data_IF_446667955556
#
_entry.id   IF_446667955556
#
_cell.length_a   1.000
_cell.length_b   1.000
_cell.length_c   1.000
_cell.angle_alpha   90.00
_cell.angle_beta   90.00
_cell.angle_gamma   90.00
#
_symmetry.space_group_name_H-M   'P 1'
#
loop_
_entity.id
_entity.type
_entity.pdbx_description
1 polymer ?
#
# COMPACT_ATOMS: atom_id res chain seq x y z
N UNK A 1 0.96 7.30 -14.55
CA UNK A 1 0.54 5.83 -14.65
C UNK A 1 -0.46 5.68 -14.51
N UNK A 2 -1.51 4.72 -14.60
CA UNK A 2 -2.70 4.07 -14.18
C UNK A 2 -2.65 2.54 -14.19
N UNK A 3 -2.37 1.86 -13.41
CA UNK A 3 -1.81 0.21 -13.27
C UNK A 3 -3.00 -0.56 -12.46
N UNK A 4 -3.47 -1.33 -12.92
CA UNK A 4 -4.11 -2.71 -11.82
C UNK A 4 -2.99 -3.48 -11.54
N UNK A 5 -3.24 -4.60 -11.28
CA UNK A 5 -2.48 -5.54 -10.26
C UNK A 5 -1.11 -5.41 -10.94
N UNK A 6 -0.66 -5.13 -12.15
CA UNK A 6 0.91 -5.47 -12.87
C UNK A 6 1.83 -4.33 -12.46
N UNK A 7 1.25 -3.56 -11.75
CA UNK A 7 2.27 -2.43 -10.66
C UNK A 7 2.61 -3.39 -9.72
N UNK A 8 2.11 -4.30 -9.23
CA UNK A 8 2.66 -5.06 -7.77
C UNK A 8 3.74 -6.32 -8.25
N UNK A 9 3.61 -6.39 -9.87
CA UNK A 9 4.38 -7.64 -10.38
C UNK A 9 5.79 -7.04 -10.77
N UNK A 10 6.55 -6.73 -10.11
CA UNK A 10 7.97 -5.97 -11.24
C UNK A 10 7.86 -5.24 -12.08
N UNK A 11 7.04 -4.30 -12.38
CA UNK A 11 7.20 -2.84 -13.09
C UNK A 11 7.82 -2.13 -12.39
N UNK A 12 9.22 -2.11 -12.95
CA UNK A 12 10.12 -0.74 -12.34
C UNK A 12 9.62 0.25 -13.53
N UNK A 13 8.92 1.31 -12.51
CA UNK A 13 8.71 2.49 -13.73
C UNK A 13 9.87 3.26 -13.49
N UNK A 14 10.64 3.36 -14.73
CA UNK A 14 11.60 4.81 -15.53
C UNK A 14 10.85 5.87 -15.02
N UNK A 15 11.65 6.63 -14.02
CA UNK A 15 11.46 8.46 -13.97
C UNK A 15 11.77 8.84 -12.19
N UNK A 16 12.38 9.60 -12.33
CA UNK A 16 12.33 10.63 -10.83
C UNK A 16 11.27 11.21 -10.34
N UNK A 17 10.15 11.07 -11.38
CA UNK A 17 8.94 11.81 -11.01
C UNK A 17 7.71 11.25 -10.07
N UNK A 18 7.98 9.98 -10.19
CA UNK A 18 6.80 9.07 -8.95
C UNK A 18 6.72 10.00 -7.74
N UNK A 19 5.70 11.20 -7.85
CA UNK A 19 5.77 11.90 -6.19
C UNK A 19 4.32 11.36 -5.58
N UNK A 20 3.13 10.43 -6.38
CA UNK A 20 2.19 10.35 -5.62
C UNK A 20 1.73 8.81 -6.02
N UNK A 21 1.38 7.88 -5.15
CA UNK A 21 1.09 6.11 -5.16
C UNK A 21 -0.71 6.11 -4.86
N UNK A 22 -1.74 5.86 -5.71
CA UNK A 22 -3.41 5.95 -5.15
C UNK A 22 -3.37 3.93 -5.26
N UNK A 23 -4.06 4.22 -4.13
CA UNK A 23 -4.16 2.54 -3.77
C UNK A 23 -5.48 2.55 -3.58
N UNK A 24 -6.63 1.94 -4.48
CA UNK A 24 -7.46 2.02 -4.58
C UNK A 24 -8.23 0.70 -3.58
N UNK A 25 -7.66 -0.26 -3.22
CA UNK A 25 -7.78 -1.33 -2.01
C UNK A 25 -6.25 -1.58 -1.99
N UNK A 26 -6.69 -2.18 -0.21
CA UNK A 26 -5.41 -2.83 -0.08
C UNK A 26 -4.92 -4.35 -0.72
N UNK A 27 -3.38 -4.71 -0.62
CA UNK A 27 -3.34 -5.66 -1.92
C UNK A 27 -3.18 -7.23 -1.25
N UNK A 28 -4.01 -7.12 -0.92
CA UNK A 28 -4.57 -8.53 -0.88
C UNK A 28 -4.86 -9.83 -1.60
N UNK A 29 -4.26 -10.98 -1.78
CA UNK A 29 -4.40 -12.33 -3.02
C UNK A 29 -5.67 -12.40 -3.01
N UNK A 30 -5.68 -12.58 -4.56
CA UNK A 30 -7.05 -13.40 -4.45
C UNK A 30 -7.29 -14.95 -3.94
N UNK A 31 -7.98 -15.47 -3.32
CA UNK A 31 -8.16 -16.17 -2.50
C UNK A 31 -8.23 -17.68 -3.52
N UNK A 32 -9.04 -17.53 -4.89
CA UNK A 32 -8.82 -18.75 -5.63
C UNK A 32 -7.46 -18.54 -6.57
N UNK A 33 -6.67 -18.06 -6.15
CA UNK A 33 -5.20 -18.46 -6.71
C UNK A 33 -4.84 -19.90 -5.86
N UNK A 34 -4.32 -20.28 -7.16
CA UNK A 34 -4.08 -22.04 -6.68
C UNK A 34 -2.95 -22.00 -5.62
N UNK A 35 -2.28 -21.08 -6.13
CA UNK A 35 -0.65 -20.80 -4.81
C UNK A 35 -1.14 -19.97 -3.37
N UNK A 36 -1.60 -19.48 -3.75
CA UNK A 36 -2.52 -19.11 -2.63
C UNK A 36 -3.37 -19.40 -1.74
N UNK A 37 -4.32 -19.92 -1.58
CA UNK A 37 -4.86 -21.41 -1.58
C UNK A 37 -4.33 -22.18 -0.99
N UNK A 38 -3.23 -22.76 -1.56
CA UNK A 38 -2.38 -24.08 -0.94
C UNK A 38 -1.93 -23.73 0.09
N UNK A 39 -0.97 -22.56 -0.14
CA UNK A 39 -0.40 -21.75 1.40
C UNK A 39 -1.31 -21.91 2.33
N UNK A 40 -2.16 -21.11 2.43
CA UNK A 40 -3.36 -20.71 2.99
C UNK A 40 -4.08 -21.99 3.83
N UNK A 41 -4.32 -23.07 3.10
CA UNK A 41 -4.11 -24.65 3.69
C UNK A 41 -3.84 -24.59 4.91
N UNK A 42 -2.23 -24.51 4.60
CA UNK A 42 -1.47 -24.68 6.13
C UNK A 42 -1.36 -23.97 6.83
N UNK A 43 -2.21 -22.72 7.33
CA UNK A 43 -2.53 -21.81 8.28
C UNK A 43 -4.07 -22.40 9.06
N UNK A 44 -4.91 -22.91 7.89
CA UNK A 44 -5.86 -23.44 8.80
C UNK A 44 -6.90 -22.27 8.94
N UNK A 45 -7.57 -22.09 10.56
CA UNK A 45 -8.56 -20.93 10.49
C UNK A 45 -7.74 -19.53 10.70
N UNK A 46 -6.46 -19.52 10.97
CA UNK A 46 -5.58 -18.52 11.30
C UNK A 46 -5.14 -18.28 10.24
N UNK A 47 -5.55 -18.34 9.04
CA UNK A 47 -4.85 -18.44 7.72
C UNK A 47 -5.17 -16.39 6.74
N UNK A 48 -6.02 -16.05 7.47
CA UNK A 48 -6.07 -14.89 7.51
C UNK A 48 -5.31 -13.57 8.03
N UNK A 49 -5.26 -13.88 8.96
CA UNK A 49 -4.57 -12.99 9.84
C UNK A 49 -2.47 -13.47 10.04
N UNK A 50 -2.21 -14.91 9.96
CA UNK A 50 -0.85 -15.18 9.95
C UNK A 50 -0.12 -15.22 8.61
N UNK A 51 -1.22 -15.13 7.63
CA UNK A 51 -0.23 -15.64 5.95
C UNK A 51 -1.58 -14.37 4.98
N UNK A 52 -2.60 -14.13 5.04
CA UNK A 52 -2.90 -13.25 3.88
C UNK A 52 -2.66 -11.72 4.51
N UNK A 53 -3.13 -11.24 5.44
CA UNK A 53 -2.17 -9.66 6.07
C UNK A 53 -0.64 -9.72 6.27
N UNK A 54 -0.10 -10.84 6.49
CA UNK A 54 1.61 -10.60 6.19
C UNK A 54 1.63 -10.77 4.21
N UNK A 55 1.26 -11.41 3.73
CA UNK A 55 1.73 -11.19 2.46
C UNK A 55 1.07 -10.22 1.99
N UNK A 56 -0.41 -9.05 2.36
CA UNK A 56 -0.57 -7.60 2.18
C UNK A 56 0.29 -6.97 2.29
N UNK A 57 0.65 -7.42 3.70
CA UNK A 57 2.08 -5.86 4.34
C UNK A 57 2.95 -5.82 3.43
N UNK A 58 3.31 -7.20 3.07
CA UNK A 58 4.58 -7.27 2.22
C UNK A 58 4.64 -6.50 1.06
N UNK A 59 3.28 -7.01 0.10
CA UNK A 59 3.39 -6.22 -1.35
C UNK A 59 2.94 -4.93 -1.05
N UNK A 60 2.22 -4.20 0.31
CA UNK A 60 2.21 -2.94 0.14
C UNK A 60 3.17 -2.16 1.05
N UNK A 61 4.21 -2.39 1.53
CA UNK A 61 5.52 -2.47 1.77
C UNK A 61 6.97 -2.19 0.35
N UNK A 62 6.16 -3.04 -0.77
CA UNK A 62 7.71 -3.04 -1.72
C UNK A 62 6.73 -2.05 -2.64
N UNK A 63 5.41 -1.42 -2.83
CA UNK A 63 4.60 -0.80 -3.42
C UNK A 63 5.09 0.60 -3.00
N UNK A 64 5.29 1.15 -1.45
CA UNK A 64 5.21 2.18 -0.81
C UNK A 64 7.21 2.29 -1.16
N UNK A 65 8.16 1.50 -1.49
CA UNK A 65 9.86 1.33 -1.88
C UNK A 65 9.59 1.75 -3.37
N UNK A 66 8.79 1.76 -3.89
CA UNK A 66 8.80 2.27 -5.42
C UNK A 66 8.97 3.42 -5.51
N UNK A 67 8.19 4.00 -4.16
CA UNK A 67 7.50 5.82 -4.19
C UNK A 67 8.87 6.48 -3.76
N UNK A 68 9.87 6.03 -2.81
CA UNK A 68 10.89 6.33 -2.16
C UNK A 68 11.85 5.45 -2.57
N UNK A 69 12.79 5.44 -3.03
CA UNK A 69 14.23 5.15 -3.71
C UNK A 69 15.25 5.70 -3.15
N UNK A 70 16.18 7.31 -3.39
CA UNK A 70 16.75 7.60 -3.06
C UNK A 70 16.46 8.76 -1.19
N UNK A 71 17.46 9.21 -0.96
CA UNK A 71 17.25 9.92 0.39
C UNK A 71 16.31 11.54 0.18
N UNK A 72 16.66 11.75 -1.36
CA UNK A 72 15.89 13.31 -1.14
C UNK A 72 14.45 12.68 -1.68
N UNK A 73 14.28 11.71 -2.13
CA UNK A 73 12.55 11.40 -2.73
C UNK A 73 11.82 11.90 -1.84
N UNK A 74 10.58 12.28 -2.14
CA UNK A 74 9.67 12.42 -1.95
C UNK A 74 8.69 12.64 -2.38
N UNK A 75 7.38 11.71 -1.85
CA UNK A 75 5.76 11.19 -2.42
C UNK A 75 4.90 11.10 -1.45
N UNK A 76 3.82 11.11 -2.19
CA UNK A 76 2.37 10.63 -1.24
C UNK A 76 1.41 9.35 -1.10
N UNK A 77 1.70 8.71 -0.28
CA UNK A 77 0.63 7.84 -0.87
C UNK A 77 -1.11 7.98 0.02
N UNK A 78 -2.08 8.01 -1.25
CA UNK A 78 -2.88 8.19 -0.98
C UNK A 78 -3.92 6.54 -1.18
N UNK A 79 -4.49 6.07 0.11
CA UNK A 79 -5.03 4.88 0.00
C UNK A 79 -6.58 5.28 0.65
N UNK A 80 -7.69 4.91 -0.82
CA UNK A 80 -8.86 5.09 -0.94
C UNK A 80 -9.84 3.36 0.23
N UNK A 81 -9.22 2.79 0.99
CA UNK A 81 -9.39 1.87 1.89
C UNK A 81 -9.49 1.62 2.78
N UNK A 82 -11.16 2.02 3.16
CA UNK A 82 -11.21 2.60 4.76
C UNK A 82 -10.69 0.98 5.40
N UNK A 83 -10.78 -0.11 5.16
CA UNK A 83 -10.41 -1.49 6.05
C UNK A 83 -8.78 -1.16 6.84
N UNK A 84 -8.13 -0.06 6.12
CA UNK A 84 -6.86 0.91 6.79
C UNK A 84 -7.25 0.84 7.74
N UNK A 85 -8.21 1.51 8.21
CA UNK A 85 -8.69 2.35 9.37
C UNK A 85 -9.78 1.59 10.15
N UNK A 86 -10.74 1.12 9.69
CA UNK A 86 -11.68 0.45 10.61
C UNK A 86 -11.59 -1.21 11.06
N UNK A 87 -10.08 -1.61 10.27
CA UNK A 87 -9.64 -3.08 10.45
C UNK A 87 -8.77 -3.38 11.71
N UNK A 88 -8.86 -3.88 12.52
CA UNK A 88 -7.48 -3.99 13.44
C UNK A 88 -6.62 -4.34 13.28
N UNK A 89 -6.16 -5.36 11.35
CA UNK A 89 -5.00 -5.43 10.76
C UNK A 89 -4.63 -4.07 10.18
N UNK A 90 -5.14 -3.01 10.10
CA UNK A 90 -5.02 -1.81 9.05
C UNK A 90 -3.96 -1.31 10.23
N UNK A 91 -3.21 -1.34 11.05
CA UNK A 91 -2.43 -0.61 12.12
C UNK A 91 -1.05 -1.46 11.81
N UNK A 92 -1.22 -2.55 11.24
CA UNK A 92 -0.24 -3.73 10.45
C UNK A 92 0.30 -3.28 9.45
N UNK A 93 0.11 -2.28 8.71
CA UNK A 93 -0.14 -2.10 7.05
C UNK A 93 0.97 -0.81 7.56
N UNK A 94 -0.03 0.23 8.91
CA UNK A 94 0.97 1.63 9.06
C UNK A 94 2.17 1.41 9.47
N UNK A 95 2.29 0.36 10.73
CA UNK A 95 3.32 0.42 11.40
C UNK A 95 4.31 -0.03 10.80
N UNK A 96 4.23 -0.87 9.76
CA UNK A 96 5.01 -1.65 8.43
C UNK A 96 5.44 -0.31 7.76
N UNK A 97 5.34 1.07 7.74
CA UNK A 97 6.18 1.75 7.10
C UNK A 97 7.22 2.46 7.77
N UNK A 98 8.29 3.17 7.25
CA UNK A 98 9.29 4.01 7.76
C UNK A 98 8.21 5.63 8.53
N UNK A 99 8.90 5.83 9.54
CA UNK A 99 8.38 7.41 9.79
C UNK A 99 7.65 8.02 9.14
N UNK A 100 6.10 8.20 8.89
CA UNK A 100 5.72 9.02 7.82
C UNK A 100 4.34 9.96 8.06
N UNK A 101 4.15 11.02 7.70
CA UNK A 101 2.75 11.78 7.98
C UNK A 101 1.46 10.94 7.78
N UNK A 102 1.19 10.58 8.70
CA UNK A 102 -0.70 10.40 8.54
C UNK A 102 -1.18 11.10 8.67
N UNK A 103 -2.30 11.55 7.64
CA UNK A 103 -3.49 12.54 7.36
C UNK A 103 -4.41 11.50 7.16
N UNK A 104 -5.56 11.76 7.73
CA UNK A 104 -6.92 11.55 7.67
C UNK A 104 -7.86 12.19 7.17
N UNK A 105 -9.09 11.98 6.49
CA UNK A 105 -10.29 13.32 6.31
C UNK A 105 -10.90 12.80 4.79
N UNK A 106 -11.55 13.38 4.10
CA UNK A 106 -12.21 13.87 3.08
C UNK A 106 -11.21 13.40 1.89
N UNK A 107 -11.69 13.42 0.77
CA UNK A 107 -10.90 13.33 -0.38
C UNK A 107 -10.72 14.57 -1.18
N UNK A 108 -11.48 15.80 -0.25
CA UNK A 108 -11.30 17.39 -0.89
C UNK A 108 -9.95 18.09 -0.27
N UNK A 109 -10.32 17.88 0.97
CA UNK A 109 -9.38 18.07 2.43
C UNK A 109 -7.98 17.20 2.02
N UNK A 110 -7.85 16.10 1.74
CA UNK A 110 -6.65 15.45 1.43
C UNK A 110 -5.92 15.56 0.70
N UNK A 111 -6.39 15.90 -0.69
CA UNK A 111 -6.16 16.39 -2.32
C UNK A 111 -5.42 17.48 -1.75
N UNK A 112 -6.40 18.53 -1.10
CA UNK A 112 -5.51 20.09 -1.19
C UNK A 112 -4.49 19.67 -0.24
N UNK A 113 -4.50 18.98 0.70
CA UNK A 113 -3.38 18.83 1.73
C UNK A 113 -1.98 18.10 0.86
N UNK A 114 -2.24 17.40 -0.22
CA UNK A 114 -1.17 16.65 -0.56
C UNK A 114 -0.54 17.33 -1.94
N UNK A 115 -1.34 17.67 -2.63
CA UNK A 115 -0.86 19.21 -2.89
C UNK A 115 0.06 20.32 -2.93
N UNK A 116 -0.38 20.53 -1.13
CA UNK A 116 0.44 22.01 -0.77
C UNK A 116 1.36 21.13 -0.35
N UNK A 117 1.50 19.72 0.48
CA UNK A 117 2.88 19.20 0.64
C UNK A 117 3.97 18.96 0.18
N UNK A 118 3.52 18.21 -1.26
CA UNK A 118 4.32 18.40 -2.67
C UNK A 118 5.19 19.49 -3.30
N UNK A 119 4.40 20.87 -3.01
CA UNK A 119 5.12 21.78 -3.55
C UNK A 119 5.71 23.01 -2.09
N UNK A 120 6.15 22.21 -1.08
CA UNK A 120 6.74 22.37 0.21
C UNK A 120 8.07 21.96 0.10
N UNK A 121 8.90 21.21 -1.72
CA UNK A 121 10.15 20.89 -1.22
C UNK A 121 10.24 21.75 -2.10
#
# INVERSE_FOLDING_TARGET
LLGTRSFWEGVDIPGEALSCLALTRLPFAVPTDPIFAARSETFGEAAFMEYSVPDAVLKFRQGFGRLIRTKSDRGVVAVFDKRLLTKQYGQTFLQSLPDCTVRRGTWADLAKAAAAWLKTA
#
